data_IF_480382285550
#
_entry.id   IF_480382285550
#
_cell.length_a   1.000
_cell.length_b   1.000
_cell.length_c   1.000
_cell.angle_alpha   90.00
_cell.angle_beta   90.00
_cell.angle_gamma   90.00
#
_symmetry.space_group_name_H-M   'P 1'
#
loop_
_entity.id
_entity.type
_entity.pdbx_description
1 polymer ?
#
# COMPACT_ATOMS: atom_id res chain seq x y z
N UNK A 1 15.74 -5.67 15.74
CA UNK A 1 14.80 -5.69 15.43
C UNK A 1 15.07 -5.74 13.87
N UNK A 2 14.65 -7.00 12.52
CA UNK A 2 15.47 -6.95 11.40
C UNK A 2 14.63 -5.86 10.34
N UNK A 3 14.95 -4.51 10.72
CA UNK A 3 14.02 -3.44 10.01
C UNK A 3 14.43 -3.55 8.14
N UNK A 4 14.88 -4.69 7.91
CA UNK A 4 14.77 -4.86 6.38
C UNK A 4 13.61 -4.94 5.32
N UNK A 5 13.97 -4.03 4.45
CA UNK A 5 13.12 -4.29 3.13
C UNK A 5 12.94 -5.86 2.72
N UNK A 6 11.36 -6.59 2.68
CA UNK A 6 11.36 -7.39 2.45
C UNK A 6 11.10 -7.59 0.82
N UNK A 7 12.07 -8.55 0.06
CA UNK A 7 11.38 -8.74 -0.99
C UNK A 7 10.71 -9.94 -1.59
N UNK A 8 9.74 -10.17 -2.13
CA UNK A 8 8.77 -10.80 -1.68
C UNK A 8 8.14 -10.36 -3.35
N UNK A 9 7.03 -11.78 -3.32
CA UNK A 9 6.12 -11.41 -4.62
C UNK A 9 4.64 -10.56 -4.29
N UNK A 10 4.34 -9.85 -5.31
CA UNK A 10 3.52 -8.97 -4.87
C UNK A 10 1.95 -9.62 -4.27
N UNK A 11 1.46 -10.92 -4.68
CA UNK A 11 0.71 -11.47 -4.07
C UNK A 11 1.06 -11.66 -2.55
N UNK A 12 2.17 -12.41 -2.03
CA UNK A 12 2.40 -12.34 -0.61
C UNK A 12 2.95 -11.09 -0.20
N UNK A 13 3.26 -10.02 -0.81
CA UNK A 13 3.41 -8.85 -0.02
C UNK A 13 1.78 -8.19 0.27
N UNK A 14 0.85 -8.48 -0.62
CA UNK A 14 -0.76 -7.41 -0.25
C UNK A 14 -0.81 -8.41 0.99
N UNK A 15 -0.80 -10.18 1.19
CA UNK A 15 -0.90 -11.11 2.30
C UNK A 15 -0.01 -10.77 3.37
N UNK A 16 1.13 -10.51 3.55
CA UNK A 16 1.82 -9.75 4.70
C UNK A 16 1.31 -8.38 5.24
N UNK A 17 0.27 -7.35 4.19
CA UNK A 17 -0.51 -6.29 4.66
C UNK A 17 -1.80 -6.59 5.24
N UNK A 18 -2.43 -7.84 5.21
CA UNK A 18 -3.57 -8.06 5.76
C UNK A 18 -3.06 -8.93 7.10
N UNK A 19 -2.00 -9.47 7.18
CA UNK A 19 -1.61 -10.04 8.34
C UNK A 19 -1.54 -9.39 9.40
N UNK A 20 -0.89 -8.53 8.73
CA UNK A 20 -0.02 -7.47 9.85
C UNK A 20 -1.51 -6.74 10.16
N UNK A 21 -2.42 -6.34 9.44
CA UNK A 21 -3.69 -5.51 10.08
C UNK A 21 -4.39 -6.72 10.92
N UNK A 22 -4.18 -7.54 10.42
CA UNK A 22 -5.11 -8.65 11.53
C UNK A 22 -4.22 -8.84 12.77
N UNK A 23 -2.95 -9.44 13.16
CA UNK A 23 -2.23 -9.16 14.29
C UNK A 23 -2.56 -7.75 15.06
N UNK A 24 -2.82 -7.07 14.25
CA UNK A 24 -3.20 -5.62 15.20
C UNK A 24 -4.48 -5.38 15.81
N UNK A 25 -5.61 -5.85 14.76
CA UNK A 25 -6.73 -5.66 15.18
C UNK A 25 -7.16 -6.87 15.87
N UNK A 26 -6.30 -7.95 16.09
CA UNK A 26 -6.30 -9.06 17.21
C UNK A 26 -5.83 -8.71 18.70
N UNK A 27 -5.25 -8.00 18.45
CA UNK A 27 -4.55 -7.07 20.25
C UNK A 27 -3.03 -8.23 19.88
N UNK A 28 -3.04 -8.73 18.95
CA UNK A 28 -1.77 -9.35 18.87
C UNK A 28 0.10 -8.69 18.64
N UNK A 29 -0.43 -7.44 17.72
CA UNK A 29 0.63 -6.39 18.17
C UNK A 29 -0.10 -5.56 18.75
N UNK A 30 0.67 -4.09 19.10
CA UNK A 30 0.03 -3.10 19.22
C UNK A 30 0.09 -2.10 17.95
N UNK A 31 1.03 -2.15 17.02
CA UNK A 31 1.10 -1.43 15.74
C UNK A 31 2.15 -2.30 15.36
N UNK A 32 2.25 -1.95 13.99
CA UNK A 32 3.07 -2.80 12.86
C UNK A 32 3.28 -1.87 11.57
N UNK A 33 4.73 -1.90 11.24
CA UNK A 33 5.31 -0.89 10.59
C UNK A 33 5.85 -2.39 9.23
N UNK A 34 5.77 -2.51 7.84
CA UNK A 34 6.21 -3.15 7.27
C UNK A 34 7.01 -2.57 5.95
N UNK A 35 8.22 -2.68 5.65
CA UNK A 35 8.67 -2.43 4.41
C UNK A 35 8.22 -3.78 3.79
N UNK A 36 8.23 -3.30 2.04
CA UNK A 36 8.46 -4.67 1.01
C UNK A 36 8.46 -4.07 -0.30
N UNK A 37 8.99 -5.21 -0.95
CA UNK A 37 9.63 -4.50 -2.19
C UNK A 37 9.03 -5.83 -3.18
N UNK A 38 8.61 -5.54 -4.43
CA UNK A 38 7.97 -7.13 -5.11
C UNK A 38 9.16 -7.51 -6.02
N UNK A 39 9.01 -8.90 -5.77
CA UNK A 39 10.34 -9.65 -6.71
C UNK A 39 9.73 -9.49 -8.34
N UNK A 40 7.95 -9.74 -8.51
CA UNK A 40 7.61 -9.44 -9.47
C UNK A 40 6.62 -8.12 -9.96
N UNK A 41 5.75 -8.35 -11.02
CA UNK A 41 5.34 -7.70 -11.28
C UNK A 41 3.90 -7.53 -11.19
N UNK A 42 2.55 -6.67 -11.16
CA UNK A 42 1.35 -6.67 -11.25
C UNK A 42 0.67 -5.69 -11.35
N UNK A 43 -0.36 -5.64 -11.79
CA UNK A 43 -0.98 -4.37 -11.67
C UNK A 43 -2.53 -4.52 -10.75
N UNK A 44 -2.14 -3.84 -9.11
CA UNK A 44 -2.81 -4.27 -8.59
C UNK A 44 -4.06 -2.89 -8.44
N UNK A 45 -5.15 -3.14 -7.92
CA UNK A 45 -7.08 -2.66 -8.03
C UNK A 45 -7.61 -3.02 -7.13
N UNK A 46 -8.51 -1.82 -6.62
CA UNK A 46 -9.70 -2.52 -6.07
C UNK A 46 -10.59 -3.48 -6.28
N UNK A 47 -10.84 -4.38 -5.99
CA UNK A 47 -11.73 -5.25 -5.60
C UNK A 47 -13.11 -4.82 -6.50
N UNK A 48 -13.43 -3.85 -6.06
CA UNK A 48 -14.81 -3.34 -6.69
C UNK A 48 -14.49 -3.08 -8.01
N UNK A 49 -13.40 -2.64 -8.95
CA UNK A 49 -12.94 -2.81 -10.15
C UNK A 49 -13.22 -3.80 -11.07
N UNK A 50 -13.36 -5.08 -10.48
CA UNK A 50 -13.48 -6.65 -11.31
C UNK A 50 -14.57 -6.74 -11.26
N UNK A 51 -16.09 -5.57 -11.43
CA UNK A 51 -17.44 -5.76 -11.65
C UNK A 51 -17.41 -4.54 -12.73
N UNK A 52 -16.86 -3.99 -13.29
CA UNK A 52 -16.66 -2.86 -14.43
C UNK A 52 -16.89 -3.61 -15.50
N UNK A 53 -17.41 -3.45 -16.63
CA UNK A 53 -17.68 -4.18 -17.73
C UNK A 53 -15.88 -4.05 -18.88
N UNK A 54 -16.04 -5.30 -19.13
CA UNK A 54 -14.54 -5.46 -20.14
C UNK A 54 -13.24 -5.98 -18.86
N UNK A 55 -13.41 -5.58 -17.77
CA UNK A 55 -13.01 -5.90 -16.47
C UNK A 55 -12.00 -7.45 -16.94
N UNK A 56 -12.55 -8.69 -17.57
CA UNK A 56 -11.78 -9.93 -17.29
C UNK A 56 -11.72 -9.53 -18.27
N UNK A 57 -11.84 -9.33 -20.01
CA UNK A 57 -10.98 -9.17 -21.15
C UNK A 57 -9.61 -8.47 -20.98
N UNK A 58 -9.97 -7.23 -20.33
CA UNK A 58 -8.63 -6.10 -20.12
C UNK A 58 -7.68 -6.68 -18.64
N UNK A 59 -8.14 -7.93 -17.51
CA UNK A 59 -7.35 -8.31 -17.22
C UNK A 59 -6.42 -9.69 -17.76
N UNK A 60 -7.24 -10.43 -18.59
CA UNK A 60 -6.75 -11.28 -19.68
C UNK A 60 -5.38 -10.52 -20.77
N UNK A 61 -5.70 -9.53 -21.32
CA UNK A 61 -4.91 -8.95 -22.24
C UNK A 61 -3.80 -8.54 -21.33
N UNK A 62 -3.77 -8.01 -20.23
CA UNK A 62 -3.04 -7.03 -19.13
C UNK A 62 -1.82 -8.74 -18.49
N UNK A 63 -2.68 -9.62 -18.34
CA UNK A 63 -1.90 -10.92 -18.35
C UNK A 63 -1.21 -11.36 -19.27
N UNK A 64 -1.48 -11.53 -20.46
CA UNK A 64 -0.92 -11.35 -21.66
C UNK A 64 0.67 -10.77 -21.97
N UNK A 65 0.57 -9.64 -21.55
CA UNK A 65 1.20 -8.41 -21.41
C UNK A 65 2.46 -8.71 -20.21
N UNK A 66 2.45 -9.90 -19.14
CA UNK A 66 2.95 -9.93 -18.35
C UNK A 66 3.03 -9.26 -16.93
N UNK A 67 1.57 -8.24 -16.72
CA UNK A 67 1.08 -7.52 -16.21
C UNK A 67 -0.34 -8.51 -15.30
N UNK A 68 -0.54 -9.52 -14.72
CA UNK A 68 -1.68 -10.30 -14.01
C UNK A 68 -1.90 -9.18 -13.17
N UNK A 69 -3.41 -9.19 -13.39
CA UNK A 69 -4.13 -8.37 -12.43
C UNK A 69 -4.24 -8.99 -10.86
N UNK A 70 -4.02 -8.10 -10.04
CA UNK A 70 -4.48 -8.37 -8.05
C UNK A 70 -5.60 -7.84 -7.87
N UNK A 71 -6.12 -7.86 -7.13
CA UNK A 71 -7.23 -7.43 -6.45
C UNK A 71 -7.00 -7.15 -4.96
N UNK A 72 -7.18 -5.91 -4.35
CA UNK A 72 -7.36 -5.38 -2.66
C UNK A 72 -8.58 -4.89 -2.74
N UNK A 73 -8.62 -5.16 -1.11
CA UNK A 73 -10.00 -4.94 -0.62
C UNK A 73 -10.39 -3.50 -0.45
N UNK A 74 -8.79 -2.31 0.10
CA UNK A 74 -9.47 -1.04 0.05
C UNK A 74 -8.81 -0.17 -1.06
N UNK A 75 -9.41 1.05 -1.11
CA UNK A 75 -10.03 1.90 -1.66
C UNK A 75 -8.66 2.60 -2.74
N UNK A 76 -8.41 3.70 -3.33
CA UNK A 76 -8.16 4.47 -4.07
C UNK A 76 -8.46 3.34 -5.85
N UNK A 77 -6.86 3.83 -6.62
CA UNK A 77 -6.80 3.38 -8.10
C UNK A 77 -6.00 2.41 -8.28
N UNK A 78 -6.14 1.45 -9.23
CA UNK A 78 -5.41 0.81 -10.04
C UNK A 78 -4.07 1.09 -9.60
N UNK A 79 -2.60 0.74 -9.08
CA UNK A 79 -1.21 0.74 -8.73
C UNK A 79 -0.38 -0.41 -9.52
N UNK A 80 0.46 0.24 -10.28
CA UNK A 80 1.96 -0.47 -10.61
C UNK A 80 2.53 -1.16 -9.93
N UNK A 81 2.84 -2.56 -9.43
CA UNK A 81 3.77 -3.01 -8.37
C UNK A 81 5.14 -3.69 -9.68
N UNK A 82 6.11 -3.31 -9.12
CA UNK A 82 7.12 -4.01 -9.65
C UNK A 82 8.78 -3.83 -8.54
N UNK A 83 9.87 -4.47 -9.19
CA UNK A 83 10.99 -4.26 -8.18
C UNK A 83 11.64 -3.22 -8.23
N UNK A 84 10.78 -1.81 -8.94
CA UNK A 84 10.80 -0.54 -8.90
C UNK A 84 10.61 0.09 -7.55
N UNK A 85 9.44 -0.37 -6.74
CA UNK A 85 8.49 -0.33 -6.20
C UNK A 85 8.79 -0.57 -4.73
N UNK A 86 8.65 0.50 -3.88
CA UNK A 86 8.74 0.19 -2.26
C UNK A 86 7.46 0.38 -1.34
N UNK A 87 6.86 -0.83 -1.14
CA UNK A 87 5.54 -0.66 -0.17
C UNK A 87 5.79 -0.39 1.05
N UNK A 88 5.07 0.56 2.05
CA UNK A 88 5.07 0.94 3.06
C UNK A 88 4.09 0.95 3.92
N UNK A 89 3.80 0.04 4.71
CA UNK A 89 2.31 -0.58 5.38
C UNK A 89 2.75 0.12 6.72
N UNK A 90 2.04 1.35 7.70
CA UNK A 90 2.08 1.66 8.94
C UNK A 90 0.58 1.18 9.28
N UNK A 91 0.43 0.15 10.35
CA UNK A 91 -0.94 -0.53 10.81
C UNK A 91 -0.93 0.05 12.42
N UNK A 92 -1.83 0.47 13.06
CA UNK A 92 -2.41 0.55 14.18
C UNK A 92 -3.48 0.43 14.97
N UNK A 93 -3.98 0.49 16.21
CA UNK A 93 -5.16 1.24 16.31
C UNK A 93 -5.11 2.39 16.73
N UNK A 94 -6.57 3.13 16.19
CA UNK A 94 -6.85 4.58 16.36
C UNK A 94 -6.83 4.80 17.82
N UNK A 95 -5.41 5.90 18.07
CA UNK A 95 -5.72 5.95 19.32
C UNK A 95 -6.79 7.40 20.24
N UNK A 96 -7.35 6.56 21.37
CA UNK A 96 -8.45 7.62 21.90
C UNK A 96 -8.27 8.78 22.12
N UNK A 97 -7.24 8.90 22.02
CA UNK A 97 -7.22 10.71 22.11
C UNK A 97 -7.32 11.59 20.78
N UNK A 98 -7.58 10.83 19.50
CA UNK A 98 -7.67 11.53 18.40
C UNK A 98 -8.88 11.48 18.02
N UNK A 99 -9.01 12.75 17.28
CA UNK A 99 -10.59 13.11 17.22
C UNK A 99 -11.04 12.67 15.74
N UNK A 100 -11.94 11.34 15.57
CA UNK A 100 -12.75 10.76 14.63
C UNK A 100 -12.76 11.71 13.68
N UNK A 101 -13.23 12.45 13.41
CA UNK A 101 -13.39 13.71 12.51
C UNK A 101 -12.26 13.72 11.50
N UNK A 102 -10.78 13.93 11.54
CA UNK A 102 -9.71 14.49 10.95
C UNK A 102 -8.87 12.61 10.94
N UNK A 103 -9.15 11.81 11.59
CA UNK A 103 -8.86 10.62 11.57
C UNK A 103 -8.12 9.84 10.48
N UNK A 104 -8.57 10.02 9.09
CA UNK A 104 -7.92 9.32 8.22
C UNK A 104 -6.77 10.59 7.50
N UNK A 105 -7.17 12.07 7.49
CA UNK A 105 -5.81 13.03 6.97
C UNK A 105 -5.10 12.71 8.13
N UNK A 106 -5.23 12.52 9.66
CA UNK A 106 -4.55 12.44 10.82
C UNK A 106 -3.40 11.09 10.54
N UNK A 107 -3.94 9.97 9.66
CA UNK A 107 -3.33 8.49 9.09
C UNK A 107 -2.01 8.93 8.14
N UNK A 108 -2.91 9.69 7.39
CA UNK A 108 -1.95 10.21 6.30
C UNK A 108 -0.35 11.05 6.50
N UNK A 109 -0.79 11.99 7.34
CA UNK A 109 0.19 12.86 7.81
C UNK A 109 1.58 11.92 8.83
N UNK A 110 0.92 10.47 9.28
CA UNK A 110 1.70 10.23 10.08
C UNK A 110 2.41 9.15 9.52
N UNK A 111 1.98 8.72 8.28
CA UNK A 111 2.60 8.30 6.94
C UNK A 111 3.47 8.82 6.21
N UNK A 112 3.09 10.05 5.47
CA UNK A 112 3.50 10.31 4.83
C UNK A 112 4.72 11.58 5.05
N UNK A 113 4.29 12.24 6.43
CA UNK A 113 5.43 13.47 6.91
C UNK A 113 6.86 12.90 7.12
N UNK A 114 7.25 11.64 7.33
CA UNK A 114 8.51 11.09 7.76
C UNK A 114 8.95 10.74 6.62
N UNK A 115 8.29 10.69 5.14
CA UNK A 115 8.96 10.20 4.17
C UNK A 115 9.22 11.05 3.42
N UNK A 116 8.14 12.59 3.75
CA UNK A 116 8.69 14.04 2.85
C UNK A 116 10.14 14.61 4.08
N UNK A 117 10.37 14.35 5.25
CA UNK A 117 11.80 15.13 5.84
C UNK A 117 12.69 13.87 5.36
N UNK A 118 12.65 12.63 4.88
CA UNK A 118 13.53 11.92 4.93
C UNK A 118 13.68 12.53 3.18
N UNK A 119 12.88 12.50 2.27
CA UNK A 119 13.60 12.84 0.76
C UNK A 119 13.87 14.42 0.76
N UNK A 120 13.57 14.78 1.56
CA UNK A 120 14.39 16.24 1.65
C UNK A 120 15.60 16.28 2.28
N UNK A 121 15.99 15.62 3.35
CA UNK A 121 17.15 15.57 3.68
C UNK A 121 18.31 14.42 2.88
N UNK A 122 17.42 13.76 1.88
CA UNK A 122 18.35 13.26 0.78
C UNK A 122 18.49 14.32 -0.78
N UNK A 123 18.05 15.36 -0.50
CA UNK A 123 17.97 16.40 -1.24
C UNK A 123 17.08 16.48 -2.09
N UNK A 124 16.12 16.00 -2.03
CA UNK A 124 14.85 15.69 -3.11
C UNK A 124 14.05 17.09 -2.69
N UNK A 125 12.92 17.01 -3.53
CA UNK A 125 11.97 17.41 -3.45
C UNK A 125 10.31 17.73 -3.68
N UNK A 126 9.68 17.43 -2.32
CA UNK A 126 8.57 15.99 -1.81
C UNK A 126 7.36 17.27 -1.17
N UNK A 127 6.09 16.87 -1.74
CA UNK A 127 5.28 17.61 -1.22
C UNK A 127 4.19 16.71 -0.79
N UNK A 128 3.38 16.48 -0.29
CA UNK A 128 1.61 15.57 -0.17
C UNK A 128 0.51 16.51 -0.65
N UNK A 129 0.00 15.65 -1.47
CA UNK A 129 -0.99 16.33 -1.94
C UNK A 129 -1.63 15.52 -3.42
N UNK A 130 -2.92 16.02 -4.02
CA UNK A 130 -3.48 15.52 -5.19
C UNK A 130 -2.23 16.12 -6.51
N UNK A 131 -2.59 15.01 -7.53
CA UNK A 131 -1.30 14.87 -8.51
C UNK A 131 -2.38 15.12 -9.54
N UNK A 132 -2.54 16.21 -10.76
CA UNK A 132 -2.99 16.53 -11.86
C UNK A 132 -2.90 15.54 -12.74
N UNK A 133 -3.90 13.52 -13.11
CA UNK A 133 -3.34 12.83 -13.90
C UNK A 133 -3.88 13.39 -15.41
#
# INVERSE_FOLDING_TARGET
>A
MQDSIIDICVEQGLQAEQDLLAAVCSGAADHGLLFWRPTDRALVMPRRMSRLPGFVEASETLADNGWPVLLRETGGEPVPQSSATVNIALVYAQPAADVDRDRIETAYLRLCQPLLDLLVELGGQASLGEVAG
#
